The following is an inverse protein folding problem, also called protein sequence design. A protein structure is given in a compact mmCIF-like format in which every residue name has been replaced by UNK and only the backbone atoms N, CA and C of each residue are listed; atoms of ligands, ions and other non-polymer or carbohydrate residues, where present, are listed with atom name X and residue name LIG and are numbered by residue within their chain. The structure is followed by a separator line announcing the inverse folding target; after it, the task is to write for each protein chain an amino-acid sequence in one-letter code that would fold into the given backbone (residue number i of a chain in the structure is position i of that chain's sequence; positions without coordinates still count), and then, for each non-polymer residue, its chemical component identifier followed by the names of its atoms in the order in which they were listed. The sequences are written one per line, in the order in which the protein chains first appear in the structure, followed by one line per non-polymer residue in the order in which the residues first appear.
data_IF_748998727949
#
_entry.id   IF_748998727949
#
_cell.length_a   1.000
_cell.length_b   1.000
_cell.length_c   1.000
_cell.angle_alpha   90.00
_cell.angle_beta   90.00
_cell.angle_gamma   90.00
#
_symmetry.space_group_name_H-M   'P 1'
#
loop_
_entity.id
_entity.type
_entity.pdbx_description
1 polymer ?
#
# COMPACT_ATOMS: atom_id res chain seq x y z
N UNK A 1 -17.01 93.12 8.73
CA UNK A 1 -15.84 92.13 8.27
C UNK A 1 -15.83 90.82 8.89
N UNK A 2 -16.36 89.76 8.10
CA UNK A 2 -16.18 88.22 8.56
C UNK A 2 -15.19 87.48 8.99
N UNK A 3 -13.97 87.06 9.47
CA UNK A 3 -13.13 86.46 10.10
C UNK A 3 -13.66 84.91 9.74
N UNK A 4 -13.12 84.15 8.65
CA UNK A 4 -13.04 82.43 8.16
C UNK A 4 -12.06 82.08 9.13
N UNK A 5 -12.64 81.40 10.28
CA UNK A 5 -11.50 79.69 10.61
C UNK A 5 -10.97 78.84 10.03
N UNK A 6 -10.03 78.45 9.43
CA UNK A 6 -9.75 76.83 8.82
C UNK A 6 -9.61 76.01 9.80
N UNK A 7 -10.03 74.95 9.67
CA UNK A 7 -10.09 73.68 10.69
C UNK A 7 -9.32 72.96 10.19
N UNK A 8 -7.99 72.86 10.73
CA UNK A 8 -7.02 71.63 9.38
C UNK A 8 -7.33 70.14 10.55
N UNK A 9 -7.99 69.52 9.93
CA UNK A 9 -8.49 68.06 10.21
C UNK A 9 -7.03 67.35 9.99
N UNK A 10 -6.57 66.77 10.98
CA UNK A 10 -5.39 65.63 10.73
C UNK A 10 -5.52 64.22 11.42
N UNK A 11 -5.56 63.56 9.90
CA UNK A 11 -5.84 62.10 9.95
C UNK A 11 -4.99 61.68 10.72
N UNK A 12 -5.09 60.94 11.85
CA UNK A 12 -4.23 59.76 12.43
C UNK A 12 -4.66 58.59 12.15
N UNK A 13 -3.29 58.14 10.57
CA UNK A 13 -3.38 56.37 10.41
C UNK A 13 -3.26 55.47 11.67
N UNK A 14 -3.70 54.96 11.56
CA UNK A 14 -3.49 53.57 13.08
C UNK A 14 -2.95 52.71 12.05
N UNK A 15 -1.93 52.13 11.94
CA UNK A 15 -1.55 51.21 11.38
C UNK A 15 -1.70 49.72 12.07
N UNK A 16 -2.71 48.55 11.93
CA UNK A 16 -3.28 47.94 12.11
C UNK A 16 -2.15 46.77 12.03
N UNK A 17 -1.37 46.77 13.02
CA UNK A 17 -0.70 45.16 12.73
C UNK A 17 -1.24 44.08 13.00
N UNK A 18 -1.64 43.11 11.82
CA UNK A 18 -2.48 42.10 11.71
C UNK A 18 -1.69 41.22 11.96
N UNK A 19 -1.48 40.67 13.36
CA UNK A 19 -0.66 39.59 13.89
C UNK A 19 -1.76 38.31 13.36
N UNK A 20 -1.52 37.25 12.29
CA UNK A 20 -1.93 36.47 11.95
C UNK A 20 -1.09 35.56 13.00
N UNK A 21 -1.81 34.91 13.70
CA UNK A 21 -1.90 33.65 14.74
C UNK A 21 -1.33 32.24 13.38
N UNK A 22 -0.40 32.13 13.75
CA UNK A 22 0.25 30.74 13.04
C UNK A 22 -0.03 29.81 13.93
N UNK A 23 -1.29 29.09 13.42
CA UNK A 23 -1.93 27.83 14.17
C UNK A 23 -0.69 26.54 14.33
N UNK A 24 -0.01 27.03 15.07
CA UNK A 24 0.93 25.89 15.49
C UNK A 24 -0.35 24.02 15.09
N UNK A 25 0.13 23.41 13.87
CA UNK A 25 -0.71 22.41 13.90
C UNK A 25 0.45 21.27 14.46
N UNK A 26 -0.43 21.13 15.64
CA UNK A 26 0.10 20.08 16.52
C UNK A 26 0.24 18.99 15.36
N UNK A 27 2.12 18.36 16.13
CA UNK A 27 2.44 16.98 15.11
C UNK A 27 1.07 16.06 15.63
N UNK A 28 0.33 15.22 14.67
CA UNK A 28 -0.72 14.14 14.76
C UNK A 28 0.09 13.57 15.30
N UNK A 29 -0.38 12.50 16.31
CA UNK A 29 0.13 11.24 17.05
C UNK A 29 0.00 10.10 16.12
N UNK A 30 0.88 9.43 15.38
CA UNK A 30 0.78 8.13 15.18
C UNK A 30 -0.05 7.18 15.80
N UNK A 31 -0.98 6.44 15.06
CA UNK A 31 -2.24 5.41 15.89
C UNK A 31 -1.77 4.02 15.14
N UNK A 32 -2.19 3.52 16.84
CA UNK A 32 -1.83 2.15 16.73
C UNK A 32 -2.54 1.08 17.14
N UNK A 33 -2.79 0.24 16.47
CA UNK A 33 -2.42 -0.32 15.25
C UNK A 33 -2.94 0.75 14.05
N UNK A 34 -2.48 0.80 12.99
CA UNK A 34 -2.94 1.88 12.12
C UNK A 34 -2.37 1.89 11.29
N UNK A 35 -2.10 0.58 10.32
CA UNK A 35 -1.38 0.36 9.08
C UNK A 35 -2.67 -0.18 8.39
N UNK A 36 -2.50 -1.06 7.97
CA UNK A 36 -3.61 -1.57 6.63
C UNK A 36 -4.54 -1.82 7.65
N UNK A 37 -4.78 -2.19 9.11
CA UNK A 37 -5.89 -2.49 10.05
C UNK A 37 -5.48 -1.46 11.19
N UNK A 38 -6.75 -1.12 11.66
CA UNK A 38 -7.37 -0.43 13.24
C UNK A 38 -7.82 -1.57 14.37
N UNK A 39 -8.14 -1.04 15.65
CA UNK A 39 -9.02 -1.68 16.22
C UNK A 39 -10.15 -1.26 15.77
N UNK A 40 -10.69 -0.86 15.15
CA UNK A 40 -12.20 -0.54 14.99
C UNK A 40 -12.21 -1.88 13.68
N UNK A 41 -11.15 -2.11 12.68
CA UNK A 41 -11.66 -3.15 12.08
C UNK A 41 -11.31 -4.62 12.69
N UNK A 42 -10.41 -4.48 13.55
CA UNK A 42 -10.60 -6.04 14.31
C UNK A 42 -11.66 -6.34 15.07
N UNK A 43 -12.47 -4.79 15.48
CA UNK A 43 -13.58 -5.05 16.38
C UNK A 43 -14.78 -5.68 15.15
N UNK A 44 -14.97 -5.03 13.93
CA UNK A 44 -15.80 -5.12 12.76
C UNK A 44 -15.56 -7.68 12.81
N UNK A 45 -14.65 -7.41 12.37
CA UNK A 45 -14.19 -8.80 11.57
C UNK A 45 -14.26 -9.49 12.64
N UNK A 46 -13.78 -9.56 13.78
CA UNK A 46 -14.63 -10.16 15.14
C UNK A 46 -16.31 -10.57 15.02
N UNK A 47 -16.77 -9.47 14.91
CA UNK A 47 -18.34 -9.52 14.96
C UNK A 47 -18.54 -10.38 13.91
N UNK A 48 -17.95 -10.40 12.38
CA UNK A 48 -18.71 -11.25 11.53
C UNK A 48 -18.29 -13.07 11.89
N UNK A 49 -16.88 -12.83 12.54
CA UNK A 49 -16.43 -14.51 12.81
C UNK A 49 -17.53 -14.86 13.86
N UNK A 50 -18.08 -14.26 14.79
CA UNK A 50 -18.77 -14.62 15.55
C UNK A 50 -20.32 -14.81 15.56
N UNK A 51 -20.47 -14.15 14.63
CA UNK A 51 -21.88 -14.36 13.70
C UNK A 51 -21.82 -15.70 12.68
N UNK A 52 -20.61 -15.76 12.34
CA UNK A 52 -20.87 -16.82 11.17
C UNK A 52 -21.06 -16.12 9.70
N UNK A 53 -20.98 -14.93 9.78
CA UNK A 53 -21.35 -13.43 8.33
C UNK A 53 -21.08 -14.07 7.66
N UNK A 54 -21.32 -14.72 6.22
CA UNK A 54 -20.96 -15.11 4.89
C UNK A 54 -21.29 -13.63 4.17
N UNK A 55 -20.47 -12.81 3.10
CA UNK A 55 -18.87 -13.76 2.63
C UNK A 55 -17.91 -13.67 3.68
N UNK A 56 -17.84 -13.07 4.47
CA UNK A 56 -16.75 -12.58 5.64
C UNK A 56 -16.20 -13.58 6.15
N UNK A 57 -17.14 -14.53 6.69
CA UNK A 57 -16.92 -16.13 7.36
C UNK A 57 -16.71 -16.98 6.28
N UNK A 58 -16.23 -17.25 5.47
CA UNK A 58 -16.03 -17.86 4.25
C UNK A 58 -14.20 -17.55 3.97
N UNK A 59 -13.75 -16.19 4.22
CA UNK A 59 -12.50 -15.96 3.97
C UNK A 59 -12.29 -15.73 5.31
N UNK A 60 -12.41 -15.51 6.53
CA UNK A 60 -11.88 -16.47 7.93
C UNK A 60 -11.57 -17.44 7.71
N UNK A 61 -12.44 -19.03 7.39
CA UNK A 61 -12.53 -20.13 7.19
C UNK A 61 -11.07 -20.52 6.49
N UNK A 62 -10.83 -19.56 5.26
CA UNK A 62 -10.05 -19.72 4.03
C UNK A 62 -8.61 -19.29 4.83
N UNK A 63 -8.55 -17.78 5.86
CA UNK A 63 -7.52 -18.09 6.66
C UNK A 63 -6.97 -18.66 7.38
N UNK A 64 -7.91 -18.77 8.23
CA UNK A 64 -7.85 -19.89 9.16
C UNK A 64 -7.30 -21.45 8.76
N UNK A 65 -7.65 -21.88 7.87
CA UNK A 65 -6.88 -23.28 7.30
C UNK A 65 -5.34 -22.84 6.61
N UNK A 66 -5.13 -21.45 5.97
CA UNK A 66 -4.11 -21.30 5.51
C UNK A 66 -2.81 -21.07 6.45
N UNK A 67 -3.20 -20.41 8.06
CA UNK A 67 -2.57 -19.92 8.94
C UNK A 67 -2.03 -21.53 9.75
N UNK A 68 -0.30 -21.72 9.73
CA UNK A 68 0.42 -22.68 10.45
C UNK A 68 1.07 -22.09 11.46
N UNK A 69 0.69 -22.74 13.16
CA UNK A 69 0.87 -22.05 13.83
C UNK A 69 2.44 -23.08 13.99
N UNK A 70 2.74 -23.97 14.00
CA UNK A 70 3.96 -25.00 13.55
C UNK A 70 4.47 -24.45 12.64
N UNK A 71 4.76 -23.50 11.82
CA UNK A 71 5.85 -22.48 10.84
C UNK A 71 7.11 -22.51 11.36
N UNK A 72 8.01 -23.09 10.50
CA UNK A 72 9.48 -22.81 10.96
C UNK A 72 9.71 -21.92 10.21
N UNK A 73 10.46 -20.54 10.55
CA UNK A 73 10.87 -19.90 9.96
C UNK A 73 12.57 -20.03 8.81
N UNK A 74 13.29 -19.87 7.31
CA UNK A 74 13.97 -19.98 7.28
C UNK A 74 14.57 -18.36 7.03
N UNK A 75 15.15 -17.80 7.94
CA UNK A 75 15.89 -16.58 7.70
C UNK A 75 16.82 -16.63 7.46
N UNK A 76 17.34 -15.52 6.90
CA UNK A 76 18.94 -15.70 6.14
C UNK A 76 19.63 -14.42 7.00
N UNK A 77 20.91 -14.28 6.79
CA UNK A 77 21.36 -13.15 7.18
C UNK A 77 22.02 -12.07 5.76
N UNK A 78 22.14 -13.04 5.15
CA UNK A 78 21.46 -12.14 3.39
C UNK A 78 20.43 -12.64 3.03
N UNK A 79 19.37 -11.45 1.91
CA UNK A 79 18.68 -11.57 0.96
C UNK A 79 19.09 -11.34 -0.18
N UNK A 80 19.24 -12.37 -1.00
CA UNK A 80 20.03 -12.19 -2.57
C UNK A 80 18.33 -11.83 -3.67
N UNK A 81 18.27 -10.81 -3.83
CA UNK A 81 17.16 -10.52 -5.63
C UNK A 81 17.44 -10.32 -6.69
N UNK A 82 17.74 -11.10 -7.40
CA UNK A 82 17.90 -10.33 -9.27
C UNK A 82 18.92 -10.96 -9.26
N UNK A 83 20.13 -11.13 -10.73
CA UNK A 83 20.92 -12.06 -10.62
C UNK A 83 22.18 -11.28 -10.73
N UNK A 84 22.98 -11.76 -9.79
CA UNK A 84 24.24 -11.30 -9.89
C UNK A 84 25.46 -11.49 -9.45
N UNK A 85 26.01 -11.38 -7.80
CA UNK A 85 27.07 -12.11 -7.65
C UNK A 85 26.30 -12.90 -6.48
N UNK A 86 25.49 -13.16 -6.24
CA UNK A 86 25.10 -13.49 -5.24
C UNK A 86 23.87 -14.82 -5.58
N UNK A 87 23.69 -15.96 -5.14
CA UNK A 87 22.37 -17.16 -4.86
C UNK A 87 21.16 -16.55 -4.79
N UNK A 88 19.99 -16.59 -5.26
CA UNK A 88 18.67 -15.58 -5.11
C UNK A 88 18.63 -16.69 -3.97
N UNK A 89 17.68 -15.84 -2.82
CA UNK A 89 16.94 -16.48 -1.71
C UNK A 89 15.84 -15.99 -1.29
N UNK A 90 15.56 -14.71 -1.80
CA UNK A 90 14.44 -13.79 -1.54
C UNK A 90 13.09 -14.59 -1.36
N UNK A 91 13.09 -15.45 -1.37
CA UNK A 91 11.80 -16.56 -1.66
C UNK A 91 11.71 -16.90 -0.36
N UNK A 92 13.15 -17.15 0.52
CA UNK A 92 12.53 -17.24 2.33
C UNK A 92 11.54 -16.44 2.69
N UNK A 93 12.36 -14.97 2.33
CA UNK A 93 11.57 -13.79 3.09
C UNK A 93 10.13 -13.73 2.46
N UNK A 94 9.91 -13.49 1.81
CA UNK A 94 8.06 -13.85 1.47
C UNK A 94 7.07 -14.64 1.63
N UNK A 95 8.06 -15.95 1.59
CA UNK A 95 7.03 -16.81 2.42
C UNK A 95 6.73 -16.83 3.77
N UNK A 96 8.00 -16.49 4.28
CA UNK A 96 8.30 -16.17 5.51
C UNK A 96 7.10 -15.25 6.45
N UNK A 97 7.35 -13.99 5.47
CA UNK A 97 6.20 -12.92 5.76
C UNK A 97 4.73 -13.28 5.70
N UNK A 98 4.55 -13.95 4.67
CA UNK A 98 3.03 -14.75 4.20
C UNK A 98 2.49 -15.28 5.16
N UNK A 99 3.47 -16.28 5.89
CA UNK A 99 2.85 -16.86 7.25
C UNK A 99 3.15 -16.24 8.24
N UNK A 100 3.60 -15.09 8.73
CA UNK A 100 3.75 -14.48 9.97
C UNK A 100 2.23 -13.52 10.07
N UNK A 101 2.17 -13.18 8.60
CA UNK A 101 0.91 -12.61 8.48
C UNK A 101 -0.34 -12.93 8.70
N UNK A 102 -0.31 -14.20 8.07
CA UNK A 102 -1.62 -14.82 8.13
C UNK A 102 -1.76 -15.42 9.69
N UNK A 103 -0.45 -15.97 10.51
CA UNK A 103 -0.48 -16.60 11.92
C UNK A 103 -0.86 -15.03 12.39
N UNK A 104 -0.59 -14.00 12.60
CA UNK A 104 -0.58 -12.73 13.15
C UNK A 104 -2.27 -12.13 13.42
N UNK A 105 -3.18 -12.34 12.09
CA UNK A 105 -4.17 -12.28 12.06
C UNK A 105 -5.27 -13.32 12.69
N UNK A 106 -4.79 -14.28 12.63
CA UNK A 106 -5.71 -15.22 13.25
C UNK A 106 -5.46 -15.38 14.65
N UNK A 107 -4.13 -15.18 15.82
CA UNK A 107 -4.24 -14.40 16.80
C UNK A 107 -5.28 -13.61 17.45
N UNK A 108 -4.74 -12.36 15.90
CA UNK A 108 -5.40 -10.91 16.54
C UNK A 108 -7.09 -11.27 16.55
N UNK A 109 -7.93 -12.28 15.74
CA UNK A 109 -9.17 -12.16 15.41
C UNK A 109 -9.41 -13.37 16.46
N UNK A 110 -9.19 -14.29 16.59
CA UNK A 110 -9.57 -15.39 17.60
C UNK A 110 -8.75 -15.68 19.21
N UNK A 111 -7.76 -14.52 19.02
CA UNK A 111 -7.10 -14.68 20.94
C UNK A 111 -6.21 -16.16 20.52
N UNK A 112 -5.76 -17.35 19.56
CA UNK A 112 -4.67 -18.35 19.56
C UNK A 112 -3.31 -18.20 19.49
N UNK A 113 -3.04 -18.13 20.94
CA UNK A 113 -1.70 -17.84 21.52
C UNK A 113 -0.54 -18.25 20.86
N UNK A 114 -0.61 -19.65 20.06
CA UNK A 114 -0.03 -20.70 19.27
C UNK A 114 0.38 -19.95 18.16
N UNK A 115 -0.27 -19.33 17.57
CA UNK A 115 -0.53 -18.25 15.92
C UNK A 115 0.35 -17.04 16.37
N UNK A 116 -0.03 -16.73 17.76
CA UNK A 116 0.95 -15.61 18.10
C UNK A 116 2.58 -16.02 17.84
N UNK A 117 2.78 -16.55 18.58
CA UNK A 117 4.13 -17.52 18.93
C UNK A 117 4.97 -17.76 17.32
N UNK A 118 4.07 -18.08 16.63
CA UNK A 118 4.34 -18.16 15.62
C UNK A 118 4.66 -17.14 14.82
N UNK A 119 3.70 -16.44 14.40
CA UNK A 119 4.69 -14.79 14.24
C UNK A 119 5.68 -14.08 14.32
N UNK A 120 5.44 -14.53 16.24
CA UNK A 120 6.60 -14.02 16.53
C UNK A 120 7.97 -14.48 16.41
N UNK A 121 8.06 -15.79 16.30
CA UNK A 121 9.31 -16.67 16.15
C UNK A 121 9.71 -16.32 14.11
N UNK A 122 9.08 -16.17 13.83
CA UNK A 122 9.02 -15.56 12.46
C UNK A 122 10.22 -13.93 12.42
N UNK A 123 8.91 -13.48 12.94
CA UNK A 123 9.46 -12.10 13.23
C UNK A 123 11.13 -11.66 13.83
N UNK A 124 11.03 -12.53 15.22
CA UNK A 124 12.97 -12.70 15.35
C UNK A 124 13.52 -13.19 15.30
N UNK A 125 13.20 -14.51 14.31
CA UNK A 125 14.34 -15.41 13.72
C UNK A 125 15.22 -14.21 12.19
N UNK A 126 14.26 -13.18 11.86
CA UNK A 126 14.66 -12.52 10.65
C UNK A 126 15.74 -10.67 11.36
N UNK A 127 14.75 -10.22 12.69
CA UNK A 127 14.97 -9.61 13.28
C UNK A 127 16.85 -9.68 13.81
N UNK A 128 16.55 -10.68 14.57
CA UNK A 128 17.99 -11.31 14.69
C UNK A 128 19.61 -11.88 13.67
N UNK A 129 18.57 -12.05 12.63
CA UNK A 129 19.31 -12.72 11.79
C UNK A 129 19.82 -11.86 10.44
N UNK A 130 19.19 -11.02 9.84
CA UNK A 130 19.10 -9.91 8.60
C UNK A 130 19.59 -8.78 8.88
N UNK A 131 21.27 -9.28 8.18
CA UNK A 131 22.41 -7.77 7.75
C UNK A 131 21.88 -6.92 7.06
N UNK A 132 21.60 -7.28 5.78
CA UNK A 132 21.60 -7.12 4.38
C UNK A 132 20.51 -7.48 3.13
N UNK A 133 19.99 -6.57 2.22
CA UNK A 133 19.98 -7.00 1.22
C UNK A 133 20.73 -6.39 -0.12
N UNK A 134 21.18 -7.92 -0.56
CA UNK A 134 22.13 -7.71 -2.00
C UNK A 134 20.96 -8.20 -3.20
N UNK A 135 21.90 -8.03 -4.40
CA UNK A 135 21.61 -8.89 -5.60
C UNK A 135 21.43 -7.27 -6.50
N UNK A 136 21.03 -7.47 -7.89
CA UNK A 136 21.15 -6.97 -8.81
C UNK A 136 20.17 -5.54 -8.61
N UNK A 137 19.55 -4.65 -9.25
CA UNK A 137 18.61 -3.88 -9.14
C UNK A 137 17.34 -4.43 -8.32
N UNK A 138 16.99 -5.44 -8.47
CA UNK A 138 15.89 -6.21 -8.00
C UNK A 138 15.84 -5.75 -6.37
N UNK A 139 17.23 -5.92 -5.83
CA UNK A 139 16.91 -5.78 -4.58
C UNK A 139 16.58 -4.75 -3.98
N UNK A 140 16.10 -3.63 -4.66
CA UNK A 140 15.20 -2.38 -4.15
C UNK A 140 13.50 -3.11 -3.97
N UNK A 141 13.52 -3.49 -4.85
CA UNK A 141 12.10 -4.70 -5.19
C UNK A 141 11.74 -4.89 -3.98
N UNK A 142 12.89 -6.16 -3.19
CA UNK A 142 13.14 -6.90 -2.11
C UNK A 142 12.38 -5.62 -1.15
N UNK A 143 13.86 -4.38 -0.67
CA UNK A 143 13.52 -3.54 0.45
C UNK A 143 12.21 -3.22 0.57
N UNK A 144 11.41 -2.82 -0.70
CA UNK A 144 10.03 -2.12 -1.23
C UNK A 144 9.18 -2.75 -0.56
N UNK A 145 8.75 -4.24 -1.67
CA UNK A 145 7.74 -5.24 -1.20
C UNK A 145 7.56 -5.88 -0.02
N UNK A 146 8.70 -6.34 0.83
CA UNK A 146 8.92 -6.87 1.74
C UNK A 146 9.12 -6.45 3.33
N UNK A 147 9.09 -4.89 2.71
CA UNK A 147 9.75 -4.22 4.31
C UNK A 147 8.23 -3.49 4.24
N UNK A 148 7.01 -3.45 3.57
CA UNK A 148 6.01 -2.87 4.16
C UNK A 148 5.26 -3.98 4.60
N UNK A 149 5.29 -5.07 4.03
CA UNK A 149 4.76 -6.70 4.53
C UNK A 149 5.29 -6.71 6.22
N UNK A 150 6.69 -6.47 6.19
CA UNK A 150 6.77 -7.05 7.72
C UNK A 150 6.76 -5.84 8.68
N UNK A 151 6.72 -4.92 8.42
CA UNK A 151 5.83 -3.57 9.35
C UNK A 151 4.44 -3.69 9.62
N UNK A 152 3.50 -4.36 8.65
CA UNK A 152 1.94 -4.60 9.03
C UNK A 152 2.53 -5.80 10.03
N UNK A 153 3.05 -6.56 9.51
CA UNK A 153 2.81 -7.46 10.67
C UNK A 153 3.46 -7.12 11.84
N UNK A 154 4.57 -6.69 11.79
CA UNK A 154 5.11 -6.18 13.41
C UNK A 154 3.79 -5.47 13.84
N UNK A 155 2.97 -4.17 13.61
CA UNK A 155 2.08 -3.19 13.78
C UNK A 155 0.57 -4.85 14.15
N UNK A 156 0.73 -5.39 13.75
CA UNK A 156 -0.67 -6.54 14.05
C UNK A 156 0.03 -6.38 15.47
N UNK A 157 1.20 -7.13 15.65
CA UNK A 157 2.18 -7.64 16.96
C UNK A 157 2.36 -6.68 17.94
N UNK A 158 1.92 -5.71 17.82
CA UNK A 158 2.64 -4.68 18.64
C UNK A 158 2.37 -4.48 20.39
N UNK A 159 0.92 -5.25 20.48
CA UNK A 159 -0.41 -5.08 21.44
C UNK A 159 -0.12 -6.71 22.43
N UNK A 160 0.75 -7.58 21.58
CA UNK A 160 1.05 -8.95 21.87
C UNK A 160 2.08 -9.26 23.15
N UNK A 161 1.73 -9.12 24.11
CA UNK A 161 2.08 -9.05 25.30
C UNK A 161 3.23 -10.13 25.45
N UNK A 162 3.48 -11.21 24.93
CA UNK A 162 4.15 -12.34 24.98
C UNK A 162 5.44 -12.12 23.98
N UNK A 163 5.30 -10.73 23.31
CA UNK A 163 6.70 -10.71 22.22
C UNK A 163 7.49 -9.33 22.77
N UNK A 164 8.83 -9.47 23.25
CA UNK A 164 9.42 -8.51 23.59
C UNK A 164 10.58 -8.10 22.11
N UNK A 165 10.19 -8.75 21.33
CA UNK A 165 11.29 -8.44 19.81
C UNK A 165 10.34 -7.31 19.30
N UNK A 166 9.90 -6.43 19.50
CA UNK A 166 9.26 -5.66 18.89
C UNK A 166 10.58 -4.14 18.78
N UNK A 167 10.98 -4.16 19.22
CA UNK A 167 12.51 -3.28 18.94
C UNK A 167 13.45 -3.64 18.39
N UNK A 168 13.77 -4.81 17.91
CA UNK A 168 14.63 -5.50 17.11
C UNK A 168 13.84 -5.62 15.81
N UNK A 169 12.54 -5.75 15.65
CA UNK A 169 11.84 -5.81 14.39
C UNK A 169 11.95 -3.99 13.88
N UNK A 170 11.59 -2.95 14.58
CA UNK A 170 11.93 -2.29 14.28
C UNK A 170 13.11 -1.44 13.78
N UNK A 171 13.87 -1.74 14.86
CA UNK A 171 15.46 -1.38 14.33
C UNK A 171 16.38 -2.83 13.18
N UNK A 172 15.80 -3.77 12.47
CA UNK A 172 16.15 -4.36 11.35
C UNK A 172 15.22 -3.26 10.30
N UNK A 173 13.91 -3.36 10.55
CA UNK A 173 13.30 -2.04 9.03
C UNK A 173 13.63 -0.50 9.07
N UNK A 174 14.19 0.02 10.09
CA UNK A 174 14.95 0.98 10.08
C UNK A 174 16.50 1.37 9.48
N UNK A 175 16.94 0.41 10.11
CA UNK A 175 18.39 0.58 9.39
C UNK A 175 18.68 -0.14 8.60
N UNK A 176 18.11 -1.27 8.26
CA UNK A 176 18.16 -1.80 6.18
C UNK A 176 17.20 -1.59 5.47
N UNK A 177 15.84 -1.31 5.39
CA UNK A 177 15.28 -1.31 4.45
C UNK A 177 14.60 0.18 4.55
N UNK A 178 14.98 0.95 5.64
CA UNK A 178 14.47 2.48 4.95
C UNK A 178 15.68 2.84 4.34
N UNK A 179 16.83 2.93 4.60
CA UNK A 179 17.57 3.79 3.69
C UNK A 179 17.56 3.18 2.30
N UNK A 180 17.34 2.01 2.40
CA UNK A 180 17.47 1.45 0.83
C UNK A 180 16.12 2.25 0.03
N UNK A 181 15.29 1.86 0.38
CA UNK A 181 13.79 2.87 -0.29
C UNK A 181 13.91 3.97 -0.41
N UNK A 182 14.73 5.07 1.16
CA UNK A 182 14.76 6.41 0.72
C UNK A 182 16.10 6.49 -0.06
N UNK A 183 17.13 5.97 -0.32
CA UNK A 183 18.06 5.72 -1.62
C UNK A 183 17.49 5.45 -2.88
N UNK A 184 16.28 5.11 -3.08
CA UNK A 184 15.88 4.49 -4.57
C UNK A 184 15.11 5.68 -4.74
N UNK A 185 14.21 6.59 -3.79
CA UNK A 185 13.76 7.81 -4.61
C UNK A 185 14.39 8.89 -4.79
N UNK A 186 15.49 8.70 -3.63
CA UNK A 186 16.45 9.93 -4.02
C UNK A 186 17.24 9.80 -5.41
N UNK A 187 17.71 8.92 -5.48
CA UNK A 187 18.54 8.34 -6.95
C UNK A 187 18.42 7.02 -7.77
N UNK A 188 17.35 6.74 -7.64
CA UNK A 188 16.34 5.94 -8.48
C UNK A 188 18.08 4.63 -9.46
N UNK A 189 19.02 4.58 -7.93
CA UNK A 189 19.93 3.64 -8.07
C UNK A 189 21.31 4.06 -9.68
N UNK A 190 20.91 5.21 -9.45
CA UNK A 190 21.90 6.38 -10.23
C UNK A 190 21.45 6.56 -11.75
N UNK A 191 19.94 5.59 -12.19
CA UNK A 191 19.32 5.85 -13.85
C UNK A 191 18.12 7.02 -13.24
N UNK A 192 18.17 7.70 -14.62
CA UNK A 192 16.96 8.65 -14.75
C UNK A 192 15.63 8.01 -14.26
N UNK A 193 14.94 9.37 -13.92
CA UNK A 193 13.88 9.50 -12.89
C UNK A 193 12.61 8.27 -13.84
N UNK A 194 12.60 8.25 -15.12
CA UNK A 194 11.29 7.80 -15.69
C UNK A 194 12.21 6.00 -16.49
N UNK A 195 13.49 5.97 -15.63
CA UNK A 195 13.88 4.68 -16.09
C UNK A 195 12.93 3.19 -15.19
N UNK A 196 12.58 3.60 -13.89
CA UNK A 196 12.16 2.75 -13.19
C UNK A 196 10.61 2.54 -13.77
N UNK A 197 9.56 1.59 -13.27
CA UNK A 197 8.73 1.43 -13.94
C UNK A 197 7.44 2.11 -12.51
N UNK A 198 6.64 2.46 -12.30
CA UNK A 198 5.41 3.10 -11.35
C UNK A 198 5.06 1.98 -10.08
N UNK A 199 5.83 0.57 -10.15
CA UNK A 199 5.77 -0.42 -8.97
C UNK A 199 6.81 -0.55 -8.36
N UNK A 200 8.11 0.28 -8.51
CA UNK A 200 9.34 0.22 -7.73
C UNK A 200 9.56 1.50 -6.34
N UNK A 201 8.55 2.60 -7.66
CA UNK A 201 8.07 3.73 -6.41
C UNK A 201 6.85 3.38 -5.98
N UNK A 202 6.17 2.69 -6.04
CA UNK A 202 5.26 2.55 -4.97
C UNK A 202 5.51 1.54 -3.99
N UNK A 203 6.21 0.41 -4.49
CA UNK A 203 6.65 -0.53 -3.26
C UNK A 203 7.24 0.06 -2.19
N UNK A 204 8.27 0.74 -2.53
CA UNK A 204 9.36 2.17 -1.57
C UNK A 204 8.19 2.99 -1.02
N UNK A 205 7.29 3.46 -1.72
CA UNK A 205 6.70 4.26 -1.18
C UNK A 205 5.71 3.62 0.29
N UNK A 206 5.05 2.33 0.15
CA UNK A 206 4.86 1.30 0.83
C UNK A 206 5.74 0.92 1.87
N UNK A 207 6.63 1.37 1.61
CA UNK A 207 7.39 0.75 3.04
C UNK A 207 8.21 1.35 3.60
N UNK A 208 8.17 3.04 3.21
CA UNK A 208 8.89 3.72 3.78
C UNK A 208 7.55 4.34 4.37
N UNK A 209 6.47 4.65 4.64
CA UNK A 209 5.46 4.85 5.21
C UNK A 209 5.06 4.24 6.26
N UNK A 210 5.07 2.90 5.90
CA UNK A 210 4.91 1.20 7.20
C UNK A 210 5.86 1.58 7.64
N UNK A 211 6.94 1.61 7.77
CA UNK A 211 8.04 1.74 8.79
C UNK A 211 8.13 3.27 9.46
N UNK A 212 7.51 4.33 8.76
CA UNK A 212 7.32 5.70 9.93
C UNK A 212 6.19 5.49 10.43
N UNK A 213 5.30 4.83 10.15
CA UNK A 213 4.11 4.44 11.07
C UNK A 213 4.53 3.39 12.38
N UNK A 214 5.42 2.48 11.95
CA UNK A 214 5.70 1.28 12.94
C UNK A 214 6.69 2.16 14.05
N UNK A 215 7.88 2.92 13.91
CA UNK A 215 8.71 3.49 14.61
C UNK A 215 8.08 5.00 14.81
N UNK A 216 7.19 5.13 14.75
CA UNK A 216 6.60 6.46 15.33
C UNK A 216 7.45 7.54 14.63
N UNK A 217 7.78 7.43 13.41
CA UNK A 217 8.83 8.41 12.65
C UNK A 217 8.07 9.35 11.84
N UNK A 218 7.04 10.76 11.78
CA UNK A 218 6.41 11.21 11.48
C UNK A 218 7.20 11.92 9.86
N UNK A 219 8.22 11.88 9.92
CA UNK A 219 9.21 12.39 8.94
C UNK A 219 9.12 11.53 8.15
N UNK A 220 9.38 10.39 8.46
CA UNK A 220 9.31 9.36 7.05
C UNK A 220 7.97 9.14 6.38
N UNK A 221 6.79 9.36 7.15
CA UNK A 221 5.37 8.91 6.88
C UNK A 221 4.81 10.47 5.97
N UNK A 222 5.88 11.53 6.40
CA UNK A 222 5.18 12.54 5.68
C UNK A 222 6.21 12.59 4.31
N UNK A 223 7.62 12.20 4.05
CA UNK A 223 8.13 11.71 3.09
C UNK A 223 7.57 10.83 1.89
N UNK A 224 7.26 9.79 2.72
CA UNK A 224 6.55 8.87 1.52
C UNK A 224 4.85 9.80 1.22
N UNK A 225 4.32 10.41 1.60
CA UNK A 225 3.21 11.18 1.43
C UNK A 225 3.75 12.42 0.59
N UNK A 226 4.27 13.01 0.57
CA UNK A 226 4.79 14.04 -0.04
C UNK A 226 5.78 13.89 -1.53
N UNK A 227 6.44 12.83 -1.51
CA UNK A 227 6.53 11.91 -2.58
C UNK A 227 5.39 11.80 -3.39
N UNK A 228 4.30 10.89 -2.98
CA UNK A 228 3.55 10.37 -3.72
C UNK A 228 2.16 11.72 -3.80
N UNK A 229 2.44 12.70 -3.67
CA UNK A 229 1.52 14.07 -4.10
C UNK A 229 2.14 14.60 -4.98
N UNK A 230 3.41 14.95 -5.11
CA UNK A 230 4.52 15.62 -5.99
C UNK A 230 5.58 15.67 -6.50
N UNK A 231 5.73 13.92 -6.22
CA UNK A 231 7.36 13.61 -6.41
C UNK A 231 7.43 13.83 -7.68
N UNK A 232 8.61 13.31 -8.25
CA UNK A 232 8.80 13.52 -9.93
C UNK A 232 8.56 12.00 -10.40
N UNK A 233 9.02 10.83 -9.84
CA UNK A 233 9.34 9.43 -9.98
C UNK A 233 7.97 8.83 -10.86
N UNK A 234 8.19 7.80 -10.82
CA UNK A 234 6.98 7.16 -11.64
C UNK A 234 5.42 6.81 -10.75
N UNK A 235 6.33 6.38 -9.49
CA UNK A 235 4.84 6.07 -8.34
C UNK A 235 4.60 7.50 -7.96
N UNK A 236 5.01 8.86 -8.18
CA UNK A 236 3.72 9.94 -8.20
C UNK A 236 2.48 9.68 -8.60
N UNK A 237 1.88 10.03 -7.68
CA UNK A 237 0.03 9.70 -8.20
C UNK A 237 -0.10 10.58 -9.73
N UNK A 238 0.11 11.60 -10.31
CA UNK A 238 0.14 12.04 -11.34
C UNK A 238 0.60 11.46 -12.84
N UNK A 239 1.96 10.78 -12.40
CA UNK A 239 2.97 10.12 -13.35
C UNK A 239 2.27 8.42 -13.34
N UNK A 240 1.77 7.88 -12.13
CA UNK A 240 1.57 6.33 -11.68
C UNK A 240 -0.19 6.37 -12.67
N UNK A 241 -0.70 6.98 -12.94
CA UNK A 241 -1.84 7.19 -13.48
C UNK A 241 -1.71 8.18 -14.22
N UNK A 242 -1.52 8.60 -15.49
CA UNK A 242 -0.70 9.78 -16.08
C UNK A 242 -1.86 10.25 -16.95
N UNK A 243 -3.09 9.91 -17.56
CA UNK A 243 -3.58 10.22 -17.79
C UNK A 243 -5.16 9.32 -17.75
N UNK A 244 -6.25 10.68 -18.01
CA UNK A 244 -7.27 10.75 -17.63
C UNK A 244 -8.64 10.33 -19.07
N UNK A 245 -9.32 9.21 -19.39
CA UNK A 245 -10.40 9.24 -20.01
C UNK A 245 -11.92 9.86 -19.76
N UNK A 246 -12.68 9.47 -20.25
CA UNK A 246 -13.89 9.61 -19.87
C UNK A 246 -14.52 7.98 -20.95
N UNK A 247 -15.39 7.73 -19.64
CA UNK A 247 -15.83 6.44 -20.55
C UNK A 247 -17.20 6.66 -21.25
N UNK A 248 -17.18 5.96 -22.18
CA UNK A 248 -18.07 6.66 -23.36
C UNK A 248 -19.49 5.69 -23.01
N UNK A 249 -20.77 6.86 -23.15
CA UNK A 249 -21.62 6.19 -22.67
C UNK A 249 -22.09 6.56 -21.16
N UNK A 250 -21.39 6.39 -20.06
CA UNK A 250 -21.02 7.01 -18.61
C UNK A 250 -20.87 8.02 -18.36
N UNK A 251 -19.75 8.55 -19.16
CA UNK A 251 -18.88 9.88 -18.77
C UNK A 251 -17.95 9.46 -17.68
N UNK A 252 -17.81 8.19 -17.34
CA UNK A 252 -16.97 7.91 -15.84
C UNK A 252 -15.52 8.48 -15.72
N UNK A 253 -14.57 8.49 -15.22
CA UNK A 253 -13.06 8.70 -15.86
C UNK A 253 -12.47 7.73 -15.46
N UNK A 254 -11.77 7.17 -16.73
CA UNK A 254 -10.84 6.05 -16.56
C UNK A 254 -9.22 6.44 -16.43
N UNK A 255 -8.56 5.97 -15.70
CA UNK A 255 -7.32 6.24 -15.67
C UNK A 255 -6.46 5.56 -16.40
N UNK A 256 -5.59 5.79 -17.28
CA UNK A 256 -4.18 4.36 -17.52
C UNK A 256 -3.78 4.67 -16.81
N UNK A 257 -3.03 4.04 -16.26
CA UNK A 257 -1.58 3.59 -15.29
C UNK A 257 -0.33 3.67 -16.31
N UNK A 258 0.45 4.04 -15.77
CA UNK A 258 2.25 4.14 -16.84
C UNK A 258 2.13 2.77 -17.30
N UNK A 259 2.44 1.63 -15.93
CA UNK A 259 2.19 0.25 -16.79
C UNK A 259 1.47 -0.43 -18.03
N UNK A 260 0.38 0.43 -18.17
CA UNK A 260 -0.64 0.09 -19.17
C UNK A 260 -0.47 -0.87 -19.99
N UNK A 261 0.65 -0.11 -20.93
CA UNK A 261 1.46 -0.84 -22.08
C UNK A 261 2.19 -1.98 -22.22
N UNK A 262 2.89 -1.89 -20.72
CA UNK A 262 4.01 -2.79 -20.71
C UNK A 262 3.51 -4.31 -20.33
N UNK A 263 2.58 -4.59 -19.05
CA UNK A 263 1.88 -5.77 -19.19
C UNK A 263 0.78 -6.11 -17.71
N UNK A 264 -0.42 -6.73 -17.75
CA UNK A 264 -1.20 -6.56 -16.86
C UNK A 264 -0.87 -7.02 -15.65
N UNK A 265 0.08 -7.66 -15.52
CA UNK A 265 0.61 -8.28 -14.30
C UNK A 265 1.26 -7.31 -13.47
N UNK A 266 1.80 -6.43 -13.72
CA UNK A 266 2.77 -5.12 -13.21
C UNK A 266 1.77 -4.03 -13.25
N UNK A 267 0.65 -3.92 -14.22
CA UNK A 267 -0.28 -2.81 -14.11
C UNK A 267 -1.48 -3.49 -12.71
N UNK A 268 -1.43 -3.90 -12.77
CA UNK A 268 -2.89 -4.54 -11.69
C UNK A 268 -1.81 -4.80 -9.98
N UNK A 269 -0.41 -4.85 -10.00
CA UNK A 269 0.41 -4.46 -8.78
C UNK A 269 0.43 -3.63 -8.58
N UNK A 270 0.28 -2.01 -9.36
CA UNK A 270 0.31 -0.96 -9.28
C UNK A 270 -0.47 -0.22 -8.03
N UNK A 271 -1.81 -0.93 -8.49
CA UNK A 271 -3.20 -0.83 -7.55
C UNK A 271 -3.52 -1.42 -7.00
N UNK A 272 -2.57 -2.40 -6.88
CA UNK A 272 -2.09 -3.60 -5.00
C UNK A 272 -1.56 -2.28 -4.39
N UNK A 273 -0.62 -2.02 -5.12
CA UNK A 273 0.27 -0.99 -4.09
C UNK A 273 -0.25 0.55 -3.35
N UNK A 274 -0.68 0.91 -4.56
CA UNK A 274 -1.99 2.35 -4.75
C UNK A 274 -2.67 2.13 -3.24
N UNK A 275 -3.45 0.79 -3.44
CA UNK A 275 -4.71 0.78 -2.03
C UNK A 275 -3.69 0.30 -1.02
N UNK A 276 -2.97 -0.37 -0.66
CA UNK A 276 -1.58 -0.26 0.23
C UNK A 276 -1.66 0.80 0.90
N UNK A 277 -0.93 1.80 -0.05
CA UNK A 277 -0.17 3.13 0.54
C UNK A 277 -1.82 3.76 0.86
N UNK A 278 -2.84 4.03 0.05
CA UNK A 278 -3.87 4.66 0.52
C UNK A 278 -4.79 3.93 1.58
N UNK A 279 -4.75 3.09 1.92
CA UNK A 279 -5.33 2.46 3.22
C UNK A 279 -4.57 3.18 4.44
N UNK A 280 -3.41 2.45 4.58
CA UNK A 280 -2.34 2.90 5.88
C UNK A 280 -2.10 4.17 5.94
N UNK A 281 -2.39 5.14 5.05
CA UNK A 281 -2.53 6.87 5.23
C UNK A 281 -3.35 7.25 5.63
N UNK A 282 -4.80 6.83 5.11
CA UNK A 282 -6.27 6.52 5.75
C UNK A 282 -6.52 6.45 7.00
N UNK A 283 -5.67 5.23 7.37
CA UNK A 283 -5.78 5.02 9.29
C UNK A 283 -4.90 5.68 10.07
N UNK A 284 -4.18 6.83 9.08
CA UNK A 284 -3.73 8.10 9.88
C UNK A 284 -4.22 9.51 9.75
N UNK A 285 -5.39 8.77 8.81
CA UNK A 285 -6.15 9.77 8.91
C UNK A 285 -5.47 11.18 7.70
N UNK A 286 -4.33 11.20 7.02
CA UNK A 286 -4.81 11.44 5.76
C UNK A 286 -5.10 10.35 4.46
N UNK A 287 -6.57 11.30 3.63
CA UNK A 287 -6.92 10.67 2.79
C UNK A 287 -6.85 10.32 1.37
N UNK A 288 -5.34 9.94 1.08
CA UNK A 288 -5.24 9.54 -0.29
C UNK A 288 -5.77 9.31 -1.29
N UNK A 289 -7.01 8.61 -0.78
CA UNK A 289 -7.80 7.83 -1.70
C UNK A 289 -8.86 9.27 -2.49
N UNK A 290 -9.09 10.06 -1.85
CA UNK A 290 -9.42 11.24 -2.92
C UNK A 290 -8.78 12.10 -3.29
N UNK A 291 -7.06 11.91 -3.25
CA UNK A 291 -6.64 13.01 -4.35
C UNK A 291 -6.44 13.21 -5.49
N UNK A 292 -6.59 13.94 -5.90
CA UNK A 292 -7.43 14.58 -7.98
C UNK A 292 -8.67 13.94 -8.56
N UNK A 293 -9.62 14.47 -7.14
CA UNK A 293 -10.66 13.47 -7.77
C UNK A 293 -11.34 12.27 -7.62
N UNK A 294 -10.23 11.31 -7.01
CA UNK A 294 -10.41 10.18 -6.99
C UNK A 294 -9.48 9.43 -7.67
N UNK A 295 -8.48 10.03 -8.40
CA UNK A 295 -7.50 9.38 -9.45
C UNK A 295 -7.36 7.94 -9.29
N UNK A 296 -6.81 7.60 -8.18
CA UNK A 296 -6.89 6.28 -7.54
C UNK A 296 -7.73 5.35 -8.11
N UNK A 297 -9.70 5.76 -8.28
CA UNK A 297 -10.32 5.10 -8.59
C UNK A 297 -10.41 4.83 -10.00
N UNK A 298 -10.36 6.10 -10.41
CA UNK A 298 -10.08 6.53 -11.98
C UNK A 298 -9.37 5.34 -12.93
N UNK A 299 -8.15 5.46 -12.08
CA UNK A 299 -6.47 4.30 -12.43
C UNK A 299 -7.50 2.61 -11.94
N UNK A 300 -8.45 2.30 -11.23
CA UNK A 300 -8.56 0.89 -10.67
C UNK A 300 -9.90 0.35 -11.96
N UNK A 301 -10.90 1.72 -12.09
CA UNK A 301 -11.60 1.35 -13.09
C UNK A 301 -11.51 1.06 -14.37
N UNK A 302 -10.23 1.77 -14.67
CA UNK A 302 -9.41 1.87 -16.36
C UNK A 302 -8.77 0.44 -15.51
N UNK A 303 -7.84 -0.21 -15.39
CA UNK A 303 -7.16 -1.27 -15.44
C UNK A 303 -8.07 -2.35 -15.33
N UNK A 304 -9.17 -2.44 -14.44
CA UNK A 304 -9.75 -3.61 -13.86
C UNK A 304 -11.00 -4.13 -15.12
N UNK A 305 -11.76 -2.89 -15.90
CA UNK A 305 -12.23 -2.98 -16.89
C UNK A 305 -11.36 -3.90 -17.76
N UNK A 306 -10.34 -3.72 -18.35
CA UNK A 306 -9.49 -4.06 -19.22
C UNK A 306 -9.58 -5.86 -18.71
N UNK A 307 -8.91 -5.94 -17.59
CA UNK A 307 -8.82 -7.63 -17.23
C UNK A 307 -10.18 -8.17 -16.91
N UNK A 308 -11.23 -7.93 -16.60
CA UNK A 308 -12.42 -8.07 -16.91
C UNK A 308 -12.57 -8.55 -18.43
N UNK A 309 -11.93 -8.12 -18.90
CA UNK A 309 -12.72 -8.67 -20.79
C UNK A 309 -12.70 -7.76 -21.41
N UNK A 310 -13.04 -6.55 -21.04
CA UNK A 310 -13.68 -5.30 -21.81
C UNK A 310 -13.11 -4.27 -22.33
N UNK A 311 -12.62 -3.75 -23.39
CA UNK A 311 -11.33 -2.89 -24.22
C UNK A 311 -11.27 -1.64 -23.43
N UNK A 312 -10.37 -0.65 -23.60
CA UNK A 312 -10.48 0.68 -22.89
C UNK A 312 -9.56 1.49 -23.94
N UNK A 313 -9.97 2.41 -24.43
CA UNK A 313 -8.86 3.54 -24.79
C UNK A 313 -7.39 3.77 -24.48
N UNK A 314 -6.52 3.44 -25.21
CA UNK A 314 -4.87 4.21 -24.68
C UNK A 314 -4.52 5.23 -25.77
N UNK A 315 -3.45 5.65 -25.10
CA UNK A 315 -2.50 6.87 -25.01
C UNK A 315 -1.30 6.18 -25.62
N UNK A 316 -0.53 6.84 -26.38
CA UNK A 316 0.86 6.23 -26.47
C UNK A 316 1.42 6.75 -25.42
N UNK A 317 2.52 6.09 -24.88
CA UNK A 317 3.34 6.05 -23.77
C UNK A 317 4.61 5.92 -24.37
N UNK A 318 6.00 6.32 -23.73
CA UNK A 318 6.93 6.74 -24.00
C UNK A 318 7.73 6.44 -22.85
N UNK A 319 8.81 5.98 -22.42
CA UNK A 319 9.95 5.98 -21.46
C UNK A 319 10.87 5.15 -22.03
N UNK A 320 12.23 5.14 -21.41
CA UNK A 320 13.61 4.57 -21.48
C UNK A 320 13.31 3.32 -21.97
N UNK A 321 12.63 2.11 -21.60
CA UNK A 321 12.38 0.91 -22.40
C UNK A 321 11.68 0.85 -23.28
N UNK A 322 11.11 2.65 -24.55
CA UNK A 322 10.29 1.95 -25.61
C UNK A 322 9.32 2.77 -25.51
N UNK A 323 8.49 2.27 -26.79
CA UNK A 323 7.08 3.04 -27.01
C UNK A 323 5.85 2.01 -27.07
N UNK A 324 5.09 2.21 -26.11
CA UNK A 324 3.73 1.46 -26.15
C UNK A 324 2.76 2.16 -27.16
N UNK A 325 2.11 1.78 -28.07
CA UNK A 325 1.18 2.32 -28.59
C UNK A 325 0.03 1.46 -28.47
N UNK A 326 -0.72 0.49 -28.10
CA UNK A 326 -1.58 -0.04 -27.44
C UNK A 326 -1.39 -0.34 -26.05
N UNK A 327 -2.15 -1.04 -25.23
CA UNK A 327 -2.63 -1.49 -24.57
C UNK A 327 -1.98 -2.92 -24.45
N UNK A 328 -1.19 -3.36 -23.20
CA UNK A 328 -0.73 -4.41 -23.32
C UNK A 328 -1.93 -5.67 -23.22
N UNK A 329 -1.94 -6.88 -23.74
CA UNK A 329 -2.76 -8.20 -23.71
C UNK A 329 -1.62 -9.14 -23.04
N UNK A 330 -0.42 -9.04 -22.65
CA UNK A 330 0.39 -9.71 -21.88
C UNK A 330 -0.48 -9.60 -20.38
N UNK A 331 -0.55 -11.05 -19.97
CA UNK A 331 -1.41 -11.58 -18.61
C UNK A 331 -2.51 -10.53 -17.85
N UNK A 332 -3.32 -10.60 -19.71
CA UNK A 332 -4.62 -9.82 -19.20
C UNK A 332 -5.33 -10.87 -18.54
N UNK A 333 -6.71 -10.60 -17.88
CA UNK A 333 -6.78 -11.25 -16.59
C UNK A 333 -5.91 -11.69 -15.45
N UNK A 334 -5.21 -11.20 -15.17
CA UNK A 334 -4.62 -11.29 -13.93
C UNK A 334 -4.50 -11.52 -12.70
N UNK A 335 -5.23 -12.59 -12.01
CA UNK A 335 -5.44 -12.62 -10.45
C UNK A 335 -4.96 -11.96 -9.45
N UNK A 336 -5.34 -11.21 -8.51
CA UNK A 336 -4.38 -10.54 -7.28
C UNK A 336 -5.31 -10.08 -6.45
N UNK A 337 -5.09 -10.39 -5.14
CA UNK A 337 -5.86 -9.85 -4.28
C UNK A 337 -5.94 -8.22 -3.82
N UNK A 338 -6.61 -7.86 -4.77
CA UNK A 338 -6.97 -6.08 -4.24
C UNK A 338 -7.76 -5.76 -4.47
N UNK A 339 -8.71 -6.56 -4.95
CA UNK A 339 -10.10 -6.35 -5.71
C UNK A 339 -11.15 -5.45 -4.26
N UNK A 340 -10.50 -6.47 -3.60
CA UNK A 340 -11.86 -6.36 -2.04
C UNK A 340 -11.36 -4.84 -1.55
N UNK A 341 -10.28 -4.98 -1.15
CA UNK A 341 -9.62 -3.37 -0.50
C UNK A 341 -10.06 -2.15 -1.11
N UNK A 342 -10.04 -1.94 -2.50
CA UNK A 342 -10.15 -0.93 -3.39
C UNK A 342 -12.00 -0.73 -3.28
N UNK A 343 -12.43 -2.03 -3.64
CA UNK A 343 -13.59 -1.83 -3.94
C UNK A 343 -14.81 -1.38 -2.32
N UNK A 344 -14.06 -2.07 -1.31
CA UNK A 344 -14.72 -1.72 0.20
C UNK A 344 -14.53 -0.30 0.36
N UNK A 345 -13.45 0.56 0.18
CA UNK A 345 -13.04 1.93 0.00
C UNK A 345 -14.20 2.74 -0.87
N UNK A 346 -14.04 2.69 -1.99
CA UNK A 346 -14.61 3.69 -3.09
C UNK A 346 -16.11 2.88 -3.16
N UNK A 347 -16.89 2.16 -3.04
CA UNK A 347 -18.06 1.88 -2.78
C UNK A 347 -18.59 2.11 -1.53
N UNK A 348 -17.78 0.79 -0.64
CA UNK A 348 -18.42 0.97 0.52
C UNK A 348 -18.76 2.72 1.87
N UNK A 349 -16.98 2.88 1.85
CA UNK A 349 -17.14 3.83 2.40
C UNK A 349 -17.23 5.23 1.56
N UNK A 350 -16.68 5.38 0.87
CA UNK A 350 -17.38 6.80 -0.06
C UNK A 350 -18.97 6.57 -0.73
N UNK A 351 -19.51 5.67 -1.03
CA UNK A 351 -20.54 5.36 -1.41
C UNK A 351 -20.33 5.65 -3.34
N UNK A 352 -19.27 5.35 -3.87
CA UNK A 352 -18.80 6.19 -5.53
C UNK A 352 -18.99 5.00 -6.23
N UNK A 353 -19.21 5.11 -7.52
CA UNK A 353 -19.62 3.93 -8.59
C UNK A 353 -18.00 3.17 -8.84
N UNK A 354 -17.98 2.30 -8.27
CA UNK A 354 -16.24 1.49 -8.60
C UNK A 354 -16.92 0.49 -9.53
N UNK A 355 -17.64 0.03 -10.13
CA UNK A 355 -18.59 -1.02 -10.80
C UNK A 355 -17.23 -1.89 -11.46
N UNK A 356 -16.37 -1.50 -12.44
CA UNK A 356 -15.10 -2.51 -12.97
C UNK A 356 -14.32 -2.83 -11.54
N UNK A 357 -13.94 -2.04 -10.83
CA UNK A 357 -13.50 -2.40 -9.42
C UNK A 357 -14.36 -3.82 -8.79
N UNK A 358 -15.06 -3.49 -8.75
CA UNK A 358 -16.30 -4.54 -8.60
C UNK A 358 -16.53 -5.89 -9.13
N UNK A 359 -16.49 -6.02 -10.51
CA UNK A 359 -16.45 -6.70 -10.94
C UNK A 359 -15.18 -7.85 -11.37
N UNK A 360 -14.14 -6.97 -11.11
CA UNK A 360 -12.51 -7.40 -10.73
C UNK A 360 -12.70 -8.27 -9.64
N UNK A 361 -13.36 -7.78 -8.32
CA UNK A 361 -13.36 -8.27 -6.88
C UNK A 361 -13.90 -10.01 -6.74
N UNK A 362 -14.89 -9.42 -7.99
CA UNK A 362 -15.70 -10.68 -8.39
C UNK A 362 -15.00 -11.82 -9.32
N UNK A 363 -14.39 -11.87 -9.82
CA UNK A 363 -13.54 -12.39 -10.97
C UNK A 363 -12.49 -13.05 -10.03
N UNK A 364 -12.09 -12.24 -8.95
CA UNK A 364 -11.14 -13.09 -8.11
C UNK A 364 -11.74 -13.82 -7.37
N UNK A 365 -12.83 -13.72 -6.51
CA UNK A 365 -13.74 -14.37 -5.99
C UNK A 365 -13.94 -15.70 -6.48
N UNK A 366 -14.12 -15.97 -7.84
CA UNK A 366 -15.06 -16.75 -8.39
C UNK A 366 -13.48 -17.94 -8.53
N UNK A 367 -12.79 -17.19 -8.95
CA UNK A 367 -11.09 -18.26 -9.43
C UNK A 367 -10.18 -18.16 -7.90
N UNK A 368 -11.06 -17.82 -6.79
CA UNK A 368 -10.77 -18.70 -5.39
C UNK A 368 -11.47 -19.29 -4.46
N UNK A 369 -12.40 -19.38 -5.21
CA UNK A 369 -13.24 -20.90 -4.15
C UNK A 369 -14.21 -19.54 -3.19
N UNK A 370 -14.34 -18.22 -3.71
CA UNK A 370 -15.87 -17.58 -3.12
C UNK A 370 -15.08 -16.30 -1.92
N UNK A 371 -13.67 -16.72 -1.78
CA UNK A 371 -13.14 -15.76 -0.92
C UNK A 371 -11.46 -15.57 -1.43
N UNK A 372 -11.06 -14.26 -1.30
CA UNK A 372 -9.57 -13.96 -1.32
C UNK A 372 -8.93 -14.60 -0.63
N UNK A 373 -7.74 -14.70 -1.23
CA UNK A 373 -6.75 -16.15 -0.47
C UNK A 373 -5.51 -14.81 0.09
N UNK A 374 -4.42 -14.97 0.61
CA UNK A 374 -3.28 -14.34 0.50
C UNK A 374 -2.44 -14.41 0.14
N UNK A 375 -0.81 -14.21 0.62
CA UNK A 375 0.15 -14.47 -0.21
C UNK A 375 0.77 -16.14 -0.08
N UNK A 376 1.27 -16.44 -1.93
CA UNK A 376 0.79 -17.85 -2.04
C UNK A 376 -0.65 -18.12 -2.53
N UNK A 377 -1.38 -18.22 -2.60
CA UNK A 377 -2.53 -18.39 -3.34
C UNK A 377 -2.74 -17.96 -4.82
N UNK A 378 -2.16 -16.71 -5.18
CA UNK A 378 -2.35 -16.58 -6.45
C UNK A 378 -0.79 -17.20 -7.36
N UNK A 379 0.12 -17.93 -7.08
CA UNK A 379 1.12 -18.51 -7.57
C UNK A 379 2.38 -18.39 -6.49
N UNK A 380 3.02 -19.90 -6.83
CA UNK A 380 4.27 -20.05 -6.25
C UNK A 380 5.61 -19.02 -6.15
N UNK A 381 5.31 -17.93 -6.95
CA UNK A 381 6.69 -17.15 -7.73
C UNK A 381 6.30 -16.28 -6.70
N UNK A 382 7.54 -14.84 -6.41
CA UNK A 382 7.06 -13.11 -6.18
C UNK A 382 5.42 -12.85 -6.08
N UNK A 383 4.90 -13.11 -7.39
CA UNK A 383 3.68 -12.20 -8.12
C UNK A 383 3.14 -12.46 -7.13
N UNK A 384 2.68 -14.28 -6.51
CA UNK A 384 1.77 -14.63 -5.69
C UNK A 384 1.98 -14.08 -4.34
N UNK A 385 3.05 -13.56 -3.72
CA UNK A 385 3.12 -12.78 -2.67
C UNK A 385 3.40 -11.68 -2.49
N UNK A 386 2.91 -10.53 -3.59
CA UNK A 386 3.71 -8.89 -3.23
C UNK A 386 2.74 -8.08 -3.14
N UNK A 387 1.33 -9.19 -2.29
CA UNK A 387 -0.14 -8.15 -1.39
C UNK A 387 -0.16 -9.50 -0.56
N UNK A 388 -0.02 -8.84 0.49
CA UNK A 388 -0.63 -9.51 2.32
C UNK A 388 -2.34 -10.41 1.69
N UNK A 389 -3.37 -9.85 0.96
CA UNK A 389 -4.37 -10.15 0.57
C UNK A 389 -5.46 -10.64 1.80
N UNK A 390 -6.27 -11.35 1.96
CA UNK A 390 -7.32 -11.83 2.91
C UNK A 390 -8.45 -10.62 2.84
N UNK A 391 -8.66 -9.89 1.63
CA UNK A 391 -9.51 -9.21 1.75
C UNK A 391 -10.71 -9.23 1.95
N UNK A 392 -11.42 -10.56 1.55
CA UNK A 392 -12.90 -10.54 1.82
C UNK A 392 -12.88 -10.38 3.40
N UNK A 393 -12.31 -11.11 4.51
CA UNK A 393 -12.58 -10.84 5.74
C UNK A 393 -12.23 -9.74 6.14
N UNK A 394 -11.00 -8.83 5.77
CA UNK A 394 -10.44 -7.68 6.10
C UNK A 394 -11.19 -6.55 5.80
N UNK A 395 -11.51 -6.67 4.43
CA UNK A 395 -11.84 -5.40 4.25
C UNK A 395 -13.88 -5.13 3.49
N UNK A 396 -14.12 -6.49 3.44
CA UNK A 396 -15.41 -6.37 2.68
C UNK A 396 -16.64 -5.51 3.88
N UNK A 397 -17.24 -5.12 3.67
CA UNK A 397 -18.30 -4.32 4.40
C UNK A 397 -19.84 -4.72 4.28
N UNK A 398 -20.18 -5.60 2.82
CA UNK A 398 -21.40 -5.65 2.38
C UNK A 398 -21.68 -7.20 2.96
#
# INVERSE_FOLDING_TARGET
MRASAIISVTLAGAIGISVTEAFAIEPRRIVHPGLLHTNDDFARIKGYVAAQASPQYDGWLKLAAAANADYTPNAQASVCRGSSDCTQNYASLYKDVAAAYANALVWRIRGTTDNAKAAVRIMDAWSSKLTEIIGSADRWLAAGLYGYQLANVAEILRDYDGWTGLDAAIKMLVDIFYPMNHDFLVRHNGASIDNYWANWDLCTLCAMHSIGVLSDNQTMVNEAITYFKTGSGMGALANAIWYIWSEEGSGKPLGQGQEAGRDQGHATLDFGLLGVLAQQSYNQGTDLFSLTSNRILAGSEYAFKYNVGQDVPFKTYTNNHGTATVISNSSRGTIRPIGELLYAHYNGVKGLNASWTGKYRDMVLDASDGAEGGGGSYGPNSGGYDQLGWGTILYRLD
#
